data_IF_479132526182
#
_entry.id   IF_479132526182
#
_cell.length_a   1.000
_cell.length_b   1.000
_cell.length_c   1.000
_cell.angle_alpha   90.00
_cell.angle_beta   90.00
_cell.angle_gamma   90.00
#
_symmetry.space_group_name_H-M   'P 1'
#
loop_
_entity.id
_entity.type
_entity.pdbx_description
1 polymer ?
#
# COMPACT_ATOMS: atom_id res chain seq x y z
N UNK A 1 39.79 5.14 1.78
CA UNK A 1 38.68 4.22 2.28
C UNK A 1 36.51 4.29 2.16
N UNK A 2 36.47 3.55 1.22
CA UNK A 2 34.79 3.63 1.34
C UNK A 2 34.29 2.64 2.28
N UNK A 3 33.62 3.55 3.40
CA UNK A 3 33.15 2.53 4.55
C UNK A 3 31.79 2.16 3.74
N UNK A 4 31.11 0.71 3.86
CA UNK A 4 30.08 0.14 3.32
C UNK A 4 29.04 0.29 4.67
N UNK A 5 28.01 1.11 4.96
CA UNK A 5 26.73 1.64 5.48
C UNK A 5 26.17 -0.13 5.48
N UNK A 6 25.40 -0.64 6.55
CA UNK A 6 24.74 -1.90 6.71
C UNK A 6 23.46 -1.56 6.06
N UNK A 7 22.79 -2.37 5.55
CA UNK A 7 21.75 -2.13 4.83
C UNK A 7 21.11 -3.15 4.16
N UNK A 8 19.31 -3.32 4.50
CA UNK A 8 18.63 -4.65 3.85
C UNK A 8 17.51 -3.93 3.42
N UNK A 9 17.52 -4.87 2.39
CA UNK A 9 15.88 -4.78 1.70
C UNK A 9 14.47 -5.23 2.09
N UNK A 10 13.52 -4.40 2.95
CA UNK A 10 12.21 -5.38 3.09
C UNK A 10 11.41 -5.53 2.12
N UNK A 11 10.96 -6.68 1.48
CA UNK A 11 10.22 -6.98 0.25
C UNK A 11 8.48 -7.19 0.71
N UNK A 12 7.34 -7.75 0.23
CA UNK A 12 6.14 -8.44 0.48
C UNK A 12 5.40 -7.03 0.96
N UNK A 13 5.88 -6.00 1.28
CA UNK A 13 5.14 -4.71 2.01
C UNK A 13 3.93 -4.46 1.51
N UNK A 14 2.92 -4.57 1.70
CA UNK A 14 1.53 -3.80 1.37
C UNK A 14 1.71 -2.49 0.59
N UNK A 15 1.32 -2.27 -0.59
CA UNK A 15 0.92 -0.78 -1.11
C UNK A 15 0.42 0.20 -0.55
N UNK A 16 0.81 1.55 -0.85
CA UNK A 16 0.19 2.23 0.00
C UNK A 16 -0.22 2.40 1.65
N UNK A 17 0.94 1.71 2.50
CA UNK A 17 0.90 1.35 3.53
C UNK A 17 1.79 2.03 4.18
N UNK A 18 1.99 2.85 5.82
CA UNK A 18 2.57 3.30 6.84
C UNK A 18 3.59 2.23 7.14
N UNK A 19 4.41 1.77 7.11
CA UNK A 19 5.75 1.38 7.80
C UNK A 19 6.05 1.90 9.18
N UNK A 20 6.09 1.58 10.55
CA UNK A 20 7.50 2.25 11.37
C UNK A 20 8.95 1.12 11.21
N UNK A 21 9.61 1.35 11.81
CA UNK A 21 10.87 0.64 11.41
C UNK A 21 12.11 1.50 12.30
N UNK A 22 12.33 -0.11 13.31
CA UNK A 22 13.54 0.83 14.16
C UNK A 22 14.74 0.39 13.58
N UNK A 23 15.77 0.09 14.21
CA UNK A 23 17.27 -0.57 14.42
C UNK A 23 17.61 -0.82 15.37
N UNK A 24 18.43 -1.67 15.87
CA UNK A 24 19.16 -2.11 17.81
C UNK A 24 20.29 -3.38 16.71
N UNK A 25 21.24 -2.81 18.05
CA UNK A 25 22.86 -3.37 17.51
C UNK A 25 21.97 -4.88 18.48
N UNK A 26 23.03 -5.86 18.02
CA UNK A 26 22.66 -7.22 19.10
C UNK A 26 24.32 -7.59 19.22
N UNK A 27 24.70 -7.93 20.48
CA UNK A 27 26.13 -8.64 20.81
C UNK A 27 25.72 -9.60 21.59
N UNK A 28 27.30 -10.24 22.31
CA UNK A 28 27.15 -11.09 22.98
C UNK A 28 26.50 -10.71 24.90
N UNK A 29 26.43 -9.25 24.89
CA UNK A 29 26.07 -8.91 26.34
C UNK A 29 24.82 -8.52 25.96
N UNK A 30 24.06 -8.66 25.18
CA UNK A 30 22.36 -8.73 24.37
C UNK A 30 22.50 -7.33 23.83
N UNK A 31 21.22 -6.63 23.75
CA UNK A 31 19.93 -6.10 22.91
C UNK A 31 20.59 -4.78 23.41
N UNK A 32 21.14 -3.79 22.52
CA UNK A 32 21.70 -2.36 22.59
C UNK A 32 20.38 -1.38 22.15
N UNK A 33 20.03 -0.22 22.45
CA UNK A 33 18.93 0.58 22.39
C UNK A 33 18.66 0.49 20.91
N UNK A 34 17.38 0.81 20.92
CA UNK A 34 16.37 1.20 19.32
C UNK A 34 16.79 2.29 18.86
N UNK A 35 16.79 2.55 17.76
CA UNK A 35 17.34 3.64 16.60
C UNK A 35 15.77 4.38 16.84
N UNK A 36 16.02 5.74 17.13
CA UNK A 36 14.88 6.47 16.61
C UNK A 36 13.73 5.94 15.73
N UNK A 37 12.36 6.04 15.49
CA UNK A 37 11.64 5.24 14.85
C UNK A 37 11.60 6.32 13.03
N UNK A 38 11.80 5.58 12.04
CA UNK A 38 11.73 5.72 11.04
C UNK A 38 10.28 5.08 10.34
N UNK A 39 9.20 6.29 9.76
CA UNK A 39 7.92 5.85 9.55
C UNK A 39 8.12 6.19 7.84
N UNK A 40 8.03 5.33 6.90
CA UNK A 40 7.56 5.89 5.59
C UNK A 40 6.37 4.94 5.28
N UNK A 41 5.94 5.80 4.08
CA UNK A 41 4.94 5.19 3.10
C UNK A 41 5.26 4.28 2.10
N UNK A 42 4.86 3.01 1.77
CA UNK A 42 5.35 2.03 0.41
C UNK A 42 4.35 2.87 -0.82
N UNK A 43 5.23 3.17 -2.01
CA UNK A 43 4.29 3.40 -3.14
C UNK A 43 3.08 2.91 -3.45
N UNK A 44 2.43 3.95 -4.09
CA UNK A 44 1.04 2.96 -4.98
C UNK A 44 1.41 1.76 -5.76
N UNK A 45 0.54 1.44 -5.98
CA UNK A 45 0.24 0.28 -6.63
C UNK A 45 -1.17 0.12 -7.62
N UNK A 46 -1.55 -1.04 -8.61
CA UNK A 46 -2.78 -1.44 -9.11
C UNK A 46 -3.48 -1.49 -8.43
N UNK A 47 -4.87 -0.56 -8.22
CA UNK A 47 -6.08 -0.13 -7.25
C UNK A 47 -6.61 -1.84 -7.94
N UNK A 48 -7.14 -2.77 -7.03
CA UNK A 48 -8.15 -3.61 -7.38
C UNK A 48 -9.20 -3.42 -8.28
N UNK A 49 -10.17 -4.27 -8.81
CA UNK A 49 -11.46 -3.97 -9.43
C UNK A 49 -12.68 -3.45 -8.49
N UNK A 50 -13.47 -2.52 -9.25
CA UNK A 50 -14.75 -2.14 -8.08
C UNK A 50 -15.42 -3.02 -7.46
N UNK A 51 -15.59 -3.02 -6.63
CA UNK A 51 -16.67 -3.91 -5.67
C UNK A 51 -18.58 -4.01 -6.10
N UNK A 52 -18.94 -4.91 -5.70
CA UNK A 52 -20.75 -4.25 -6.03
C UNK A 52 -20.93 -4.20 -7.20
N UNK A 53 -20.89 -4.20 -8.13
CA UNK A 53 -21.16 -3.71 -9.73
C UNK A 53 -22.49 -4.29 -10.26
N UNK A 54 -23.36 -3.13 -9.43
CA UNK A 54 -24.50 -3.11 -10.49
C UNK A 54 -25.51 -2.51 -10.88
N UNK A 55 -26.61 -2.58 -11.76
CA UNK A 55 -27.37 -1.75 -12.55
C UNK A 55 -28.63 -1.54 -12.12
N UNK A 56 -28.91 -0.13 -12.18
CA UNK A 56 -30.15 0.03 -11.91
C UNK A 56 -31.14 1.00 -12.97
N UNK A 57 -32.20 1.47 -13.06
CA UNK A 57 -33.15 2.55 -14.33
C UNK A 57 -33.06 1.83 -15.81
N UNK A 58 -32.98 0.04 -15.72
CA UNK A 58 -32.55 0.01 -16.38
C UNK A 58 -33.60 -0.05 -17.84
N UNK A 59 -33.30 1.04 -19.06
CA UNK A 59 -34.21 0.78 -20.34
C UNK A 59 -33.60 -0.05 -21.68
N UNK A 60 -34.44 0.02 -22.68
CA UNK A 60 -33.85 -0.46 -23.80
C UNK A 60 -32.21 0.41 -24.28
N UNK A 61 -32.31 1.85 -24.01
CA UNK A 61 -31.34 2.87 -24.30
C UNK A 61 -30.43 3.40 -22.75
N UNK A 62 -30.59 2.96 -22.17
CA UNK A 62 -29.70 3.33 -20.94
C UNK A 62 -30.03 2.70 -19.54
N UNK A 63 -29.01 3.05 -19.01
CA UNK A 63 -28.57 2.08 -17.44
C UNK A 63 -28.20 2.95 -16.87
N UNK A 64 -28.37 2.95 -15.23
CA UNK A 64 -27.38 3.21 -14.18
C UNK A 64 -26.10 2.57 -14.45
N UNK A 65 -25.01 2.42 -13.66
CA UNK A 65 -24.16 1.59 -12.91
C UNK A 65 -23.70 2.29 -11.91
N UNK A 66 -23.86 1.18 -10.77
CA UNK A 66 -23.32 1.66 -9.83
C UNK A 66 -22.04 0.62 -9.00
N UNK A 67 -21.02 1.11 -8.07
CA UNK A 67 -20.06 -0.32 -7.88
C UNK A 67 -19.85 0.61 -6.44
N UNK A 68 -18.86 0.02 -5.79
CA UNK A 68 -18.54 0.13 -4.60
C UNK A 68 -17.14 0.45 -4.59
N UNK A 69 -16.22 1.31 -3.59
CA UNK A 69 -14.89 1.29 -4.21
C UNK A 69 -14.15 -0.07 -4.21
N UNK A 70 -13.16 -0.40 -4.45
CA UNK A 70 -12.01 -1.52 -4.34
C UNK A 70 -11.38 -1.53 -2.76
N UNK A 71 -11.73 -2.65 -2.36
CA UNK A 71 -10.79 -3.46 -0.92
C UNK A 71 -9.44 -3.21 -1.27
N UNK A 72 -8.80 -3.24 -2.34
CA UNK A 72 -7.82 -2.85 -2.10
C UNK A 72 -7.19 -1.82 -3.45
N UNK A 73 -7.37 -0.20 -2.89
CA UNK A 73 -7.50 0.06 -3.52
C UNK A 73 -6.15 0.54 -3.95
N UNK A 74 -4.67 0.46 -3.14
CA UNK A 74 -3.33 0.30 -3.27
C UNK A 74 -2.74 1.69 -3.76
N UNK A 75 -3.82 2.79 -3.23
CA UNK A 75 -3.37 4.56 -3.79
C UNK A 75 -4.38 5.37 -3.70
N UNK A 76 -3.92 6.02 -4.03
CA UNK A 76 -5.74 7.13 -3.96
C UNK A 76 -6.49 7.02 -5.43
N UNK A 77 -7.47 6.71 -4.82
CA UNK A 77 -8.86 6.46 -6.26
C UNK A 77 -8.83 8.13 -7.01
N UNK A 78 -8.90 8.33 -8.13
CA UNK A 78 -8.30 9.22 -8.72
C UNK A 78 -9.73 9.44 -10.21
N UNK A 79 -10.15 8.00 -10.41
CA UNK A 79 -11.22 7.56 -11.52
C UNK A 79 -11.65 6.50 -11.84
N UNK A 80 -12.89 6.63 -12.49
CA UNK A 80 -13.39 4.88 -12.98
C UNK A 80 -13.47 5.01 -14.53
N UNK A 81 -13.40 4.13 -15.07
CA UNK A 81 -13.61 4.38 -16.30
C UNK A 81 -14.03 2.49 -16.94
N UNK A 82 -15.04 3.10 -18.02
CA UNK A 82 -15.50 1.78 -18.89
C UNK A 82 -14.80 1.69 -20.02
N UNK A 83 -14.44 0.75 -20.26
CA UNK A 83 -13.96 -0.09 -21.24
C UNK A 83 -14.44 -0.65 -22.25
#
# INVERSE_FOLDING_TARGET
KSVTEPSIVLGGLKPYTIYCSTVQAVNIAGEGPQSMPLSKQTSEAIPGPPEHVRFQNITLRELNILWDEPSMPNGKITRYELG
#
